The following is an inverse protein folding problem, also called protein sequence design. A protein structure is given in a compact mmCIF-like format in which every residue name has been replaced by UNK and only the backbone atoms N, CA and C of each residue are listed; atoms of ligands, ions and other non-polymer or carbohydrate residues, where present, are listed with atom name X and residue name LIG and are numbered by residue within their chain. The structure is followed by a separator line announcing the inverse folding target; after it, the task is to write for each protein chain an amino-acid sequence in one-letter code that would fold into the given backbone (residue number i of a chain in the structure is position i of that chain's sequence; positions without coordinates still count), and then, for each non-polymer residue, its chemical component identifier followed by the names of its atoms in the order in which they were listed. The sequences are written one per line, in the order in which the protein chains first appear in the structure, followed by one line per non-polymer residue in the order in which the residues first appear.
data_IF_762963678728
#
_entry.id   IF_762963678728
#
_cell.length_a   1.000
_cell.length_b   1.000
_cell.length_c   1.000
_cell.angle_alpha   90.00
_cell.angle_beta   90.00
_cell.angle_gamma   90.00
#
_symmetry.space_group_name_H-M   'P 1'
#
loop_
_entity.id
_entity.type
_entity.pdbx_description
1 polymer ?
#
# COMPACT_ATOMS: atom_id res chain seq x y z
N UNK A 1 -33.26 -41.57 -20.29
CA UNK A 1 -32.29 -40.86 -19.47
C UNK A 1 -31.60 -41.45 -18.65
N UNK A 2 -30.55 -41.90 -18.84
CA UNK A 2 -29.50 -43.61 -18.27
C UNK A 2 -28.87 -43.11 -17.12
N UNK A 3 -29.68 -44.04 -15.99
CA UNK A 3 -29.62 -43.40 -14.45
C UNK A 3 -28.23 -44.22 -14.05
N UNK A 4 -27.08 -44.53 -14.93
CA UNK A 4 -26.23 -45.26 -14.78
C UNK A 4 -24.73 -44.01 -14.64
N UNK A 5 -25.23 -42.53 -14.96
CA UNK A 5 -24.33 -41.30 -14.75
C UNK A 5 -25.19 -40.45 -14.05
N UNK A 6 -25.86 -40.57 -13.31
CA UNK A 6 -26.17 -39.81 -12.37
C UNK A 6 -25.09 -39.37 -11.10
N UNK A 7 -24.61 -40.74 -11.07
CA UNK A 7 -23.46 -40.77 -10.01
C UNK A 7 -22.25 -39.86 -9.99
N UNK A 8 -21.88 -40.02 -11.71
CA UNK A 8 -20.85 -38.84 -12.07
C UNK A 8 -21.24 -37.73 -11.57
N UNK A 9 -21.84 -37.27 -11.90
CA UNK A 9 -22.86 -35.72 -11.93
C UNK A 9 -22.64 -35.69 -10.34
N UNK A 10 -23.29 -36.48 -9.46
CA UNK A 10 -22.98 -36.19 -8.15
C UNK A 10 -21.25 -36.04 -7.02
N UNK A 11 -20.81 -36.94 -8.18
CA UNK A 11 -19.46 -37.01 -7.72
C UNK A 11 -18.60 -35.51 -7.93
N UNK A 12 -19.25 -34.95 -9.55
CA UNK A 12 -17.96 -34.04 -9.65
C UNK A 12 -18.96 -32.74 -8.71
N UNK A 13 -20.12 -32.33 -8.62
CA UNK A 13 -21.05 -31.65 -7.98
C UNK A 13 -20.01 -31.17 -6.42
N UNK A 14 -19.82 -32.51 -6.12
CA UNK A 14 -19.52 -32.86 -4.60
C UNK A 14 -17.89 -32.29 -4.38
N UNK A 15 -17.00 -32.77 -5.90
CA UNK A 15 -15.21 -32.09 -6.41
C UNK A 15 -15.97 -30.99 -6.24
N UNK A 16 -16.13 -30.15 -7.29
CA UNK A 16 -16.70 -28.36 -6.90
C UNK A 16 -16.63 -28.07 -5.97
N UNK A 17 -17.54 -28.54 -5.01
CA UNK A 17 -18.40 -27.85 -3.69
C UNK A 17 -17.03 -27.85 -2.77
N UNK A 18 -16.32 -28.81 -2.65
CA UNK A 18 -14.90 -29.30 -2.15
C UNK A 18 -14.07 -28.33 -2.58
N UNK A 19 -13.83 -27.88 -3.66
CA UNK A 19 -13.03 -27.21 -4.31
C UNK A 19 -13.43 -25.81 -3.97
N UNK A 20 -14.13 -25.59 -3.85
CA UNK A 20 -15.30 -24.19 -3.64
C UNK A 20 -14.96 -23.85 -2.26
N UNK A 21 -14.95 -24.47 -1.39
CA UNK A 21 -15.03 -25.25 0.23
C UNK A 21 -13.49 -24.90 0.72
N UNK A 22 -12.34 -25.55 0.11
CA UNK A 22 -11.03 -24.96 -0.13
C UNK A 22 -11.06 -23.75 -0.30
N UNK A 23 -11.53 -22.58 -0.75
CA UNK A 23 -11.37 -21.51 -1.73
C UNK A 23 -11.71 -20.19 -0.45
N UNK A 24 -12.37 -20.97 0.72
CA UNK A 24 -13.07 -20.49 1.54
C UNK A 24 -11.89 -19.43 2.87
N UNK A 25 -11.41 -18.42 3.05
CA UNK A 25 -12.32 -17.22 2.68
C UNK A 25 -11.58 -16.90 1.69
N UNK A 26 -12.01 -16.34 0.37
CA UNK A 26 -12.04 -15.67 -0.79
C UNK A 26 -11.40 -14.22 -1.01
N UNK A 27 -11.41 -13.12 0.46
CA UNK A 27 -10.95 -12.18 0.30
C UNK A 27 -10.13 -11.57 1.31
N UNK A 28 -9.10 -10.52 1.18
CA UNK A 28 -8.50 -9.74 2.44
C UNK A 28 -9.81 -9.03 3.11
N UNK A 29 -9.98 -9.10 4.34
CA UNK A 29 -11.25 -8.49 4.96
C UNK A 29 -10.34 -7.41 5.31
N UNK A 30 -11.20 -5.54 5.48
CA UNK A 30 -10.51 -4.69 5.83
C UNK A 30 -9.99 -4.59 7.05
N UNK A 31 -8.88 -4.05 7.34
CA UNK A 31 -8.14 -4.14 9.04
C UNK A 31 -9.37 -3.99 9.67
N UNK A 32 -9.89 -2.56 9.73
CA UNK A 32 -11.06 -2.22 9.96
C UNK A 32 -11.95 -2.95 10.73
N UNK A 33 -12.56 -3.88 10.19
CA UNK A 33 -13.05 -4.97 10.24
C UNK A 33 -13.05 -6.14 10.77
N UNK A 34 -11.69 -6.77 11.03
CA UNK A 34 -10.87 -7.49 11.78
C UNK A 34 -10.50 -6.99 12.88
N UNK A 35 -10.29 -5.97 13.12
CA UNK A 35 -9.88 -5.47 14.42
C UNK A 35 -11.51 -5.32 15.42
N UNK A 36 -12.91 -4.79 14.90
CA UNK A 36 -13.96 -4.72 15.55
C UNK A 36 -14.28 -6.64 16.01
N UNK A 37 -14.11 -7.31 14.79
CA UNK A 37 -14.14 -8.76 15.32
C UNK A 37 -13.73 -9.44 15.89
N UNK A 38 -12.10 -8.78 16.39
CA UNK A 38 -11.12 -9.77 17.15
C UNK A 38 -11.08 -9.11 18.49
N UNK A 39 -11.48 -8.13 18.71
CA UNK A 39 -11.62 -7.18 20.39
C UNK A 39 -12.93 -7.84 21.02
N UNK A 40 -12.13 -8.26 22.27
CA UNK A 40 -13.13 -8.78 23.32
C UNK A 40 -13.46 -8.05 24.16
N UNK A 41 -14.54 -8.58 25.33
CA UNK A 41 -14.31 -7.24 26.37
C UNK A 41 -14.87 -5.54 25.66
N UNK A 42 -15.24 -5.61 24.90
CA UNK A 42 -15.83 -3.82 23.63
C UNK A 42 -16.70 -3.23 24.93
N UNK A 43 -16.16 -2.16 25.76
CA UNK A 43 -16.49 -0.88 26.34
C UNK A 43 -16.63 0.26 25.75
N UNK A 44 -17.16 1.25 26.68
CA UNK A 44 -17.38 2.60 25.97
C UNK A 44 -16.63 3.48 24.89
N UNK A 45 -15.25 3.24 25.84
CA UNK A 45 -14.29 3.57 25.14
C UNK A 45 -13.75 3.33 23.57
N UNK A 46 -14.07 1.73 23.58
CA UNK A 46 -13.91 0.86 22.25
C UNK A 46 -15.15 1.58 21.18
N UNK A 47 -16.22 1.68 21.64
CA UNK A 47 -17.28 2.02 21.12
C UNK A 47 -16.87 3.49 20.08
N UNK A 48 -16.64 4.38 20.98
CA UNK A 48 -16.03 5.89 20.76
C UNK A 48 -14.87 5.58 19.62
N UNK A 49 -13.83 4.60 20.19
CA UNK A 49 -12.69 4.57 18.93
C UNK A 49 -13.64 3.88 17.73
N UNK A 50 -14.35 3.26 17.43
CA UNK A 50 -14.85 2.48 16.20
C UNK A 50 -15.88 3.26 16.02
N UNK A 51 -16.31 4.35 16.49
CA UNK A 51 -17.40 5.43 15.77
C UNK A 51 -16.21 6.72 15.15
N UNK A 52 -15.28 6.98 15.81
CA UNK A 52 -14.76 7.60 15.37
C UNK A 52 -13.83 7.25 14.05
N UNK A 53 -13.35 5.83 13.92
CA UNK A 53 -12.52 5.30 12.79
C UNK A 53 -13.79 5.35 11.64
N UNK A 54 -14.93 4.95 12.04
CA UNK A 54 -16.03 4.95 10.42
C UNK A 54 -16.01 6.58 9.74
N UNK A 55 -15.97 7.40 10.89
CA UNK A 55 -16.08 8.45 10.80
C UNK A 55 -14.77 9.18 9.20
N UNK A 56 -13.33 9.03 10.20
CA UNK A 56 -12.37 8.61 9.40
C UNK A 56 -12.31 8.09 7.78
N UNK A 57 -13.16 6.61 8.09
CA UNK A 57 -13.28 5.64 7.07
C UNK A 57 -14.25 6.77 5.66
N UNK A 58 -15.07 6.85 6.16
CA UNK A 58 -15.69 7.84 5.29
C UNK A 58 -15.40 8.91 4.74
N UNK A 59 -14.56 9.61 5.14
CA UNK A 59 -13.92 10.72 4.98
C UNK A 59 -12.59 10.37 3.92
N UNK A 60 -11.73 9.43 4.49
CA UNK A 60 -10.53 9.17 3.69
C UNK A 60 -10.57 7.47 3.70
N UNK A 61 -11.42 6.81 2.36
CA UNK A 61 -11.83 5.03 1.64
C UNK A 61 -10.32 5.28 1.83
N UNK A 62 -9.81 3.97 1.98
CA UNK A 62 -8.35 2.75 2.02
C UNK A 62 -7.40 3.35 2.84
N UNK A 63 -7.61 4.00 3.68
CA UNK A 63 -6.59 4.53 4.72
C UNK A 63 -6.96 4.02 6.58
N UNK A 64 -7.55 2.44 6.28
CA UNK A 64 -7.74 1.85 7.01
C UNK A 64 -6.76 1.81 8.41
N UNK A 65 -5.19 1.54 7.93
CA UNK A 65 -4.75 1.41 9.28
C UNK A 65 -4.53 2.77 9.96
N UNK A 66 -4.00 3.76 8.99
CA UNK A 66 -3.84 5.14 9.30
C UNK A 66 -4.93 5.50 10.39
N UNK A 67 -6.59 5.97 9.65
CA UNK A 67 -7.48 5.91 10.18
C UNK A 67 -7.66 5.03 11.83
N UNK A 68 -7.49 3.99 11.72
CA UNK A 68 -7.47 3.44 13.27
C UNK A 68 -6.91 3.95 14.34
N UNK A 69 -5.31 4.62 13.71
CA UNK A 69 -4.33 4.99 14.34
C UNK A 69 -4.84 6.26 15.44
N UNK A 70 -5.48 7.09 14.23
CA UNK A 70 -5.92 8.24 14.30
C UNK A 70 -7.00 8.04 15.42
N UNK A 71 -8.38 6.84 15.17
CA UNK A 71 -9.02 6.97 16.09
C UNK A 71 -8.92 6.39 17.30
N UNK A 72 -7.75 5.86 17.50
CA UNK A 72 -7.61 5.21 18.88
C UNK A 72 -6.64 6.69 20.15
N UNK A 73 -5.92 6.90 19.01
CA UNK A 73 -4.96 8.15 19.31
C UNK A 73 -4.17 7.42 20.48
N UNK A 74 -4.46 7.84 21.80
CA UNK A 74 -3.76 7.88 23.20
C UNK A 74 -4.13 6.59 23.88
N UNK A 75 -5.35 6.12 23.41
CA UNK A 75 -6.23 5.35 24.27
C UNK A 75 -5.20 3.96 23.81
N UNK A 76 -5.41 3.36 25.15
CA UNK A 76 -4.86 2.04 25.25
C UNK A 76 -5.81 0.96 24.88
N UNK A 77 -5.29 0.06 23.65
CA UNK A 77 -6.30 -0.64 22.98
C UNK A 77 -5.85 -2.46 23.88
N UNK A 78 -5.20 -2.16 24.11
CA UNK A 78 -4.13 -3.63 25.01
C UNK A 78 -5.20 -4.99 25.69
N UNK A 79 -5.90 -3.86 26.20
CA UNK A 79 -7.58 -4.90 26.58
C UNK A 79 -8.23 -5.82 25.91
N UNK A 80 -8.11 -4.81 25.05
CA UNK A 80 -9.25 -5.56 23.78
C UNK A 80 -8.73 -6.81 23.23
N UNK A 81 -7.75 -7.19 23.48
CA UNK A 81 -6.82 -8.26 22.43
C UNK A 81 -5.57 -8.91 23.28
N UNK A 82 -6.48 -9.57 24.40
CA UNK A 82 -5.93 -10.04 25.11
C UNK A 82 -4.47 -11.75 24.28
N UNK A 83 -5.08 -12.13 23.30
CA UNK A 83 -4.29 -13.11 22.45
C UNK A 83 -2.71 -12.81 22.04
N UNK A 84 -2.88 -10.94 22.11
CA UNK A 84 -1.52 -10.23 22.08
C UNK A 84 -0.92 -9.97 23.42
N UNK A 85 -1.30 -10.14 24.30
CA UNK A 85 -0.93 -9.80 25.83
C UNK A 85 0.68 -9.75 26.02
N UNK A 86 1.04 -11.50 25.73
CA UNK A 86 2.67 -11.56 25.91
C UNK A 86 3.82 -10.52 24.93
N UNK A 87 2.68 -10.31 23.56
CA UNK A 87 4.05 -10.29 22.47
C UNK A 87 4.29 -8.69 22.63
N UNK A 88 3.33 -7.81 23.44
CA UNK A 88 3.52 -6.32 23.93
C UNK A 88 3.94 -5.85 25.16
N UNK A 89 4.77 -7.37 25.84
CA UNK A 89 5.65 -6.74 27.36
C UNK A 89 6.69 -6.08 27.02
N UNK A 90 7.03 -5.87 25.92
CA UNK A 90 8.40 -5.49 25.08
C UNK A 90 8.60 -4.57 24.24
N UNK A 91 7.11 -3.93 23.97
CA UNK A 91 7.37 -3.13 22.67
C UNK A 91 7.05 -1.64 23.38
N UNK A 92 7.63 -0.87 22.34
CA UNK A 92 7.40 0.34 22.31
C UNK A 92 6.18 1.22 22.32
N UNK A 93 5.49 0.59 21.64
CA UNK A 93 4.25 0.89 21.18
C UNK A 93 2.90 -0.18 21.19
N UNK A 94 2.64 -0.06 21.78
CA UNK A 94 2.17 -1.48 22.17
C UNK A 94 0.89 -1.61 21.22
N UNK A 95 -0.20 -0.66 21.09
CA UNK A 95 -1.17 -0.06 19.93
C UNK A 95 -1.20 -0.63 18.38
N UNK A 96 -0.20 0.35 18.01
CA UNK A 96 0.60 0.06 17.12
C UNK A 96 1.47 -1.78 16.12
N UNK A 97 1.56 -2.24 17.66
CA UNK A 97 1.83 -3.47 17.26
C UNK A 97 0.69 -4.34 17.13
N UNK A 98 -0.66 -4.30 17.91
CA UNK A 98 -1.62 -4.65 18.03
C UNK A 98 -2.08 -4.89 16.40
N UNK A 99 -2.01 -3.81 16.22
CA UNK A 99 -2.70 -2.96 14.88
C UNK A 99 -1.90 -4.04 13.29
N UNK A 100 -0.61 -3.85 13.65
CA UNK A 100 0.43 -4.75 12.62
C UNK A 100 -0.09 -6.60 12.53
N UNK A 101 -0.13 -6.72 13.91
CA UNK A 101 -0.55 -8.62 14.15
C UNK A 101 -1.76 -8.50 13.51
N UNK A 102 -2.88 -7.66 13.55
CA UNK A 102 -3.84 -8.08 13.14
C UNK A 102 -4.25 -8.30 11.36
N UNK A 103 -3.60 -6.86 11.17
CA UNK A 103 -3.58 -7.03 9.68
C UNK A 103 -2.78 -7.94 9.07
N UNK A 104 -1.64 -8.21 9.15
CA UNK A 104 -1.17 -9.39 8.76
C UNK A 104 -1.20 -10.94 9.00
N UNK A 105 -2.04 -10.95 10.09
CA UNK A 105 -2.94 -12.00 10.13
C UNK A 105 -4.22 -12.30 9.77
N UNK A 106 -4.76 -11.02 8.72
CA UNK A 106 -5.86 -10.42 7.90
C UNK A 106 -5.86 -10.78 6.60
N UNK A 107 -4.27 -10.62 5.86
CA UNK A 107 -4.21 -10.75 4.63
C UNK A 107 -3.61 -11.92 3.77
N UNK A 108 -4.28 -13.52 4.85
CA UNK A 108 -4.22 -15.26 4.22
C UNK A 108 -2.94 -15.14 3.67
N UNK A 109 -3.26 -16.18 3.50
CA UNK A 109 -2.01 -17.54 2.74
C UNK A 109 -1.69 -17.06 1.37
N UNK A 110 -2.64 -16.38 0.90
CA UNK A 110 -2.41 -16.25 -0.89
C UNK A 110 -1.72 -14.97 -1.61
N UNK A 111 -1.07 -14.76 -1.99
CA UNK A 111 -0.15 -13.61 -2.32
C UNK A 111 -0.46 -13.06 -4.18
N UNK A 112 -1.78 -12.31 -3.91
CA UNK A 112 -2.22 -11.69 -4.88
C UNK A 112 -1.96 -10.88 -5.32
N UNK A 113 -1.39 -10.31 -6.39
CA UNK A 113 -0.82 -8.58 -6.96
C UNK A 113 -1.19 -7.61 -6.04
N UNK A 114 -0.84 -6.51 -6.61
CA UNK A 114 -0.81 -5.14 -6.07
C UNK A 114 -2.08 -4.52 -6.10
N UNK A 115 -3.12 -4.96 -7.09
CA UNK A 115 -4.27 -4.40 -7.24
C UNK A 115 -5.68 -4.89 -6.26
N UNK A 116 -4.70 -6.45 -5.45
CA UNK A 116 -5.60 -6.73 -4.70
C UNK A 116 -4.74 -7.78 -3.25
N UNK A 117 -3.65 -7.61 -3.34
CA UNK A 117 -2.33 -7.31 -2.62
C UNK A 117 -2.69 -6.32 -1.09
N UNK A 118 -2.57 -5.19 -1.53
CA UNK A 118 -2.25 -4.27 -1.11
C UNK A 118 -0.76 -4.12 -1.20
N UNK A 119 -0.26 -2.84 -1.50
CA UNK A 119 1.29 -2.38 -1.59
C UNK A 119 0.97 -0.86 -1.64
N UNK A 120 2.18 -0.48 -1.24
CA UNK A 120 2.22 1.31 -1.35
C UNK A 120 2.74 1.65 -2.62
N UNK A 121 2.12 2.41 -3.41
CA UNK A 121 2.58 3.45 -4.51
C UNK A 121 2.38 4.67 -4.14
N UNK A 122 3.14 5.89 -4.68
CA UNK A 122 3.85 7.12 -4.41
C UNK A 122 4.40 7.48 -5.32
N UNK A 123 4.41 8.67 -5.29
CA UNK A 123 5.16 9.61 -6.44
C UNK A 123 6.34 10.69 -5.57
N UNK A 124 7.61 10.15 -5.91
CA UNK A 124 8.41 11.05 -5.26
C UNK A 124 9.20 12.13 -6.61
N UNK A 125 8.79 13.15 -5.95
CA UNK A 125 9.58 14.22 -7.06
C UNK A 125 10.77 14.48 -7.01
N UNK A 126 11.44 15.44 -8.06
CA UNK A 126 12.82 15.72 -7.90
C UNK A 126 12.98 17.02 -7.86
N UNK A 127 13.60 17.72 -7.09
CA UNK A 127 14.42 18.98 -6.64
C UNK A 127 15.39 19.38 -7.67
N UNK A 128 15.04 20.01 -9.04
CA UNK A 128 16.07 19.73 -9.76
C UNK A 128 16.64 21.02 -9.55
N UNK A 129 15.88 22.16 -8.52
CA UNK A 129 16.91 23.72 -8.26
C UNK A 129 18.13 22.96 -7.77
N UNK A 130 18.73 22.21 -6.60
CA UNK A 130 19.75 21.77 -6.26
C UNK A 130 20.70 21.29 -7.36
N UNK A 131 20.53 20.93 -8.61
CA UNK A 131 20.96 20.40 -9.61
C UNK A 131 21.75 21.68 -10.27
N UNK A 132 20.42 22.66 -10.41
CA UNK A 132 21.07 23.86 -11.26
C UNK A 132 21.92 24.59 -10.55
N UNK A 133 22.33 24.38 -9.35
CA UNK A 133 23.21 25.45 -8.19
C UNK A 133 24.38 25.16 -8.63
N UNK A 134 25.03 23.75 -8.89
CA UNK A 134 26.21 22.98 -8.71
C UNK A 134 26.66 23.00 -10.44
N UNK A 135 26.20 23.52 -11.47
CA UNK A 135 26.48 23.61 -12.69
C UNK A 135 26.70 25.30 -12.83
N UNK A 136 25.99 26.52 -12.71
CA UNK A 136 26.63 27.65 -12.78
C UNK A 136 27.76 28.11 -12.62
N UNK A 137 28.89 27.62 -11.85
CA UNK A 137 30.04 28.18 -11.57
C UNK A 137 31.59 28.09 -12.52
N UNK A 138 30.97 26.97 -13.77
CA UNK A 138 32.02 27.20 -15.28
C UNK A 138 31.21 27.84 -16.26
N UNK A 139 32.12 28.64 -16.25
CA UNK A 139 31.40 29.83 -17.39
C UNK A 139 31.87 28.95 -18.63
N UNK A 140 31.13 29.01 -20.08
CA UNK A 140 31.11 28.71 -21.16
C UNK A 140 30.95 26.68 -21.39
N UNK A 141 30.59 26.44 -20.40
CA UNK A 141 29.81 25.03 -20.70
C UNK A 141 28.55 25.06 -21.29
N UNK A 142 27.86 24.90 -22.58
CA UNK A 142 26.52 24.32 -22.82
C UNK A 142 26.46 22.97 -22.21
N UNK A 143 25.03 23.15 -21.27
CA UNK A 143 25.27 21.75 -20.35
C UNK A 143 23.57 21.82 -20.87
N UNK A 144 23.39 20.59 -21.54
CA UNK A 144 21.94 20.21 -22.33
C UNK A 144 21.27 20.26 -21.06
N UNK A 145 20.40 20.95 -20.74
CA UNK A 145 19.31 20.85 -18.99
C UNK A 145 18.52 19.40 -19.21
N UNK A 146 18.21 19.26 -19.94
CA UNK A 146 17.60 17.70 -20.51
C UNK A 146 18.54 16.44 -20.32
N UNK A 147 19.65 16.40 -20.99
CA UNK A 147 20.62 15.42 -20.31
C UNK A 147 20.77 15.31 -18.86
N UNK A 148 21.14 16.58 -18.32
CA UNK A 148 21.55 16.51 -17.01
C UNK A 148 20.05 16.26 -15.90
N UNK A 149 18.96 16.43 -16.75
CA UNK A 149 17.63 16.28 -15.66
C UNK A 149 17.41 14.32 -15.79
N UNK A 150 17.84 13.91 -16.98
CA UNK A 150 17.61 12.66 -17.75
C UNK A 150 18.27 11.34 -16.37
N UNK A 151 19.82 12.29 -16.64
CA UNK A 151 21.09 11.48 -16.18
C UNK A 151 20.55 11.54 -13.70
N UNK A 152 20.37 12.50 -13.67
CA UNK A 152 19.63 12.89 -12.28
C UNK A 152 18.79 11.81 -12.01
N UNK A 153 17.60 11.60 -13.06
CA UNK A 153 16.32 10.79 -12.71
C UNK A 153 16.57 9.27 -12.67
N UNK A 154 17.94 8.52 -13.86
CA UNK A 154 18.36 7.59 -13.76
C UNK A 154 18.80 6.81 -12.69
N UNK A 155 19.68 7.82 -12.05
CA UNK A 155 20.78 7.77 -10.83
C UNK A 155 20.09 7.60 -9.50
N UNK A 156 18.58 8.52 -9.38
CA UNK A 156 17.93 8.68 -8.38
C UNK A 156 16.82 7.01 -8.16
N UNK A 157 16.37 6.82 -9.73
CA UNK A 157 15.86 5.02 -9.91
C UNK A 157 16.83 4.17 -9.13
N UNK A 158 18.22 4.48 -9.35
CA UNK A 158 18.68 3.17 -9.38
C UNK A 158 19.24 3.30 -7.30
N UNK A 159 19.18 4.53 -6.83
CA UNK A 159 19.48 4.59 -5.35
C UNK A 159 18.21 4.46 -4.78
N UNK A 160 16.65 4.51 -5.33
CA UNK A 160 15.68 4.25 -4.94
C UNK A 160 15.73 2.58 -4.87
N UNK A 161 15.74 1.73 -5.98
CA UNK A 161 15.99 0.49 -6.30
C UNK A 161 17.31 -0.26 -4.91
N UNK A 162 17.98 0.51 -4.81
CA UNK A 162 18.67 -0.52 -3.67
C UNK A 162 18.56 -0.35 -2.26
N UNK A 163 17.63 0.34 -2.35
CA UNK A 163 17.28 1.14 -1.29
C UNK A 163 15.79 0.07 -0.80
N UNK A 164 15.24 -0.10 -1.62
CA UNK A 164 14.11 -0.73 -1.55
C UNK A 164 14.18 -2.84 -1.38
N UNK A 165 15.34 -2.60 -1.91
CA UNK A 165 15.63 -4.37 -1.78
C UNK A 165 15.73 -4.56 -0.27
N UNK A 166 15.96 -3.76 0.37
CA UNK A 166 16.24 -3.67 1.79
C UNK A 166 15.52 -3.94 2.64
N UNK A 167 14.25 -3.76 1.95
CA UNK A 167 13.23 -4.40 2.88
C UNK A 167 12.19 -5.60 2.09
N UNK A 168 13.27 -6.48 1.28
CA UNK A 168 12.43 -7.84 1.42
C UNK A 168 11.24 -8.04 0.23
N UNK A 169 11.17 -6.77 -0.91
CA UNK A 169 10.15 -6.91 -1.88
C UNK A 169 10.51 -7.11 -2.92
N UNK A 170 9.58 -8.43 -3.34
CA UNK A 170 10.09 -9.42 -4.37
C UNK A 170 9.96 -8.61 -5.39
N UNK A 171 9.48 -7.91 -6.02
CA UNK A 171 9.23 -7.15 -6.88
C UNK A 171 9.20 -5.82 -7.25
N UNK A 172 9.71 -4.68 -6.83
CA UNK A 172 10.07 -3.10 -6.58
C UNK A 172 9.44 -2.12 -8.13
N UNK A 173 8.28 -1.35 -8.08
CA UNK A 173 7.90 -1.18 -9.59
C UNK A 173 8.35 0.63 -9.59
N UNK A 174 9.81 0.47 -9.79
CA UNK A 174 9.81 2.10 -9.82
C UNK A 174 10.39 2.66 -11.08
N UNK A 175 9.80 3.71 -11.69
CA UNK A 175 9.56 4.08 -12.77
C UNK A 175 9.73 5.42 -12.88
N UNK A 176 10.10 6.41 -13.95
CA UNK A 176 10.20 7.41 -13.92
C UNK A 176 8.97 8.42 -14.77
N UNK A 177 8.46 9.14 -14.43
CA UNK A 177 6.70 9.97 -14.83
C UNK A 177 7.01 11.52 -14.47
N UNK A 178 6.64 11.67 -15.98
CA UNK A 178 7.01 13.50 -16.26
C UNK A 178 8.34 13.59 -16.18
N UNK A 179 8.57 14.88 -16.16
CA UNK A 179 10.02 15.43 -16.03
C UNK A 179 10.68 14.93 -14.76
N UNK A 180 10.31 15.30 -13.15
CA UNK A 180 10.98 15.75 -12.44
C UNK A 180 10.32 14.58 -11.32
N UNK A 181 9.53 13.54 -11.90
CA UNK A 181 9.02 12.31 -10.93
C UNK A 181 8.88 11.17 -10.75
N UNK A 182 8.95 10.29 -9.74
CA UNK A 182 9.48 9.08 -9.97
C UNK A 182 8.23 7.95 -8.86
N UNK A 183 7.61 7.41 -9.89
CA UNK A 183 6.43 6.25 -9.38
C UNK A 183 7.19 5.24 -8.82
N UNK A 184 7.00 5.30 -7.36
CA UNK A 184 7.41 3.77 -6.82
C UNK A 184 6.23 2.92 -6.24
N UNK A 185 6.10 1.74 -6.82
CA UNK A 185 5.53 0.76 -5.37
C UNK A 185 5.80 -0.80 -5.35
N UNK A 186 5.69 -0.71 -3.62
CA UNK A 186 6.05 -1.47 -3.18
C UNK A 186 4.99 -2.58 -3.03
N UNK A 187 4.73 -3.98 -3.45
CA UNK A 187 3.87 -4.69 -3.59
C UNK A 187 4.07 -5.48 -2.64
N UNK A 188 3.33 -5.79 -1.52
CA UNK A 188 3.44 -6.40 -0.32
C UNK A 188 3.99 -5.50 0.84
N UNK A 189 4.57 -4.32 0.60
CA UNK A 189 4.60 -3.57 1.81
C UNK A 189 3.50 -3.42 2.87
N UNK A 190 3.20 -3.33 3.89
CA UNK A 190 2.54 -3.32 4.47
C UNK A 190 2.18 -1.62 4.98
N UNK A 191 0.89 -0.82 4.96
CA UNK A 191 1.00 0.48 5.33
C UNK A 191 1.54 0.92 6.84
N UNK A 192 1.97 0.11 7.34
CA UNK A 192 2.92 0.17 8.31
C UNK A 192 4.12 0.65 8.17
N UNK A 193 5.08 0.15 6.83
CA UNK A 193 6.24 -0.27 6.43
C UNK A 193 6.54 1.31 5.41
N UNK A 194 5.38 1.92 5.19
CA UNK A 194 5.25 2.75 4.30
C UNK A 194 6.22 3.91 4.78
N UNK A 195 5.98 4.15 5.95
CA UNK A 195 6.86 5.25 6.78
C UNK A 195 7.96 5.19 6.28
N UNK A 196 8.48 3.98 7.23
CA UNK A 196 10.00 3.44 7.48
C UNK A 196 10.23 3.31 6.03
N UNK A 197 10.07 2.88 4.69
CA UNK A 197 10.08 2.96 3.71
C UNK A 197 10.37 4.27 2.64
N UNK A 198 9.25 4.99 3.28
CA UNK A 198 9.33 6.14 2.83
C UNK A 198 10.76 7.33 3.22
N UNK A 199 10.75 7.42 4.27
CA UNK A 199 11.64 7.66 5.15
C UNK A 199 13.13 7.65 5.04
N UNK A 200 13.38 6.07 4.50
CA UNK A 200 14.64 5.73 3.76
C UNK A 200 14.83 5.90 2.54
N UNK A 201 13.93 6.17 1.57
CA UNK A 201 13.72 6.83 0.11
C UNK A 201 14.09 8.42 0.49
N UNK A 202 13.61 9.03 1.17
CA UNK A 202 13.59 10.29 1.14
C UNK A 202 15.32 10.87 1.77
N UNK A 203 15.91 9.78 2.31
CA UNK A 203 17.29 10.28 3.12
C UNK A 203 17.98 10.11 1.64
N UNK A 204 18.08 9.15 1.12
CA UNK A 204 18.53 9.20 -0.59
C UNK A 204 18.71 9.73 -1.45
N UNK A 205 17.29 10.49 -1.58
CA UNK A 205 17.11 11.79 -2.87
C UNK A 205 16.57 13.08 -1.93
N UNK A 206 17.12 14.31 -2.36
CA UNK A 206 16.77 15.52 -1.64
C UNK A 206 15.61 16.50 -1.65
N UNK A 207 14.82 15.37 -1.58
CA UNK A 207 13.10 15.64 -1.71
C UNK A 207 11.89 16.28 -0.88
N UNK A 208 11.28 17.17 -1.29
CA UNK A 208 10.25 17.76 -0.78
C UNK A 208 9.71 17.33 -1.31
N UNK A 209 7.84 16.21 -0.69
CA UNK A 209 6.96 15.54 -1.20
C UNK A 209 6.02 16.75 -1.41
N UNK A 210 5.35 16.16 -2.87
CA UNK A 210 4.02 16.90 -3.21
C UNK A 210 3.14 15.73 -3.04
N UNK A 211 2.49 15.54 -1.79
CA UNK A 211 1.42 14.35 -2.01
C UNK A 211 0.30 14.96 -2.78
N UNK A 212 -0.11 14.60 -3.99
CA UNK A 212 -0.88 14.85 -5.06
C UNK A 212 -1.53 13.67 -5.32
N UNK A 213 -3.27 13.03 -4.44
CA UNK A 213 -3.62 12.03 -4.97
C UNK A 213 -3.59 11.74 -6.20
N UNK A 214 -2.93 10.42 -7.38
CA UNK A 214 -3.28 10.63 -8.11
C UNK A 214 -4.44 10.23 -8.23
N UNK A 215 -5.44 11.20 -9.30
CA UNK A 215 -6.79 10.86 -9.95
C UNK A 215 -6.39 10.69 -11.11
N UNK A 216 -6.98 9.29 -11.54
CA UNK A 216 -6.91 8.76 -12.66
C UNK A 216 -7.73 9.40 -13.26
N UNK A 217 -7.37 10.63 -14.20
CA UNK A 217 -8.49 11.00 -14.69
C UNK A 217 -8.84 10.18 -15.99
N UNK A 218 -10.14 9.39 -15.80
CA UNK A 218 -10.86 8.69 -16.77
C UNK A 218 -10.90 9.49 -18.08
N UNK A 219 -10.18 9.20 -18.92
CA UNK A 219 -10.10 9.38 -20.35
C UNK A 219 -11.46 8.41 -20.36
N UNK A 220 -12.87 9.36 -21.43
CA UNK A 220 -13.86 8.51 -21.67
C UNK A 220 -13.11 8.75 -23.51
N UNK A 221 -12.98 7.67 -23.40
CA UNK A 221 -12.99 7.19 -25.06
C UNK A 221 -13.67 8.07 -26.03
N UNK A 222 -13.46 9.24 -26.94
CA UNK A 222 -13.96 9.17 -27.94
C UNK A 222 -13.35 9.51 -29.34
N UNK A 223 -12.73 8.71 -29.97
CA UNK A 223 -12.04 8.59 -30.85
C UNK A 223 -12.99 8.56 -32.23
N UNK A 224 -12.77 9.91 -32.80
CA UNK A 224 -13.58 9.98 -34.07
C UNK A 224 -12.66 9.87 -35.02
N UNK A 225 -12.88 9.16 -35.89
CA UNK A 225 -11.41 9.52 -37.16
C UNK A 225 -12.27 10.80 -38.08
N UNK A 226 -11.57 11.23 -38.06
CA UNK A 226 -11.15 12.06 -39.14
C UNK A 226 -11.31 11.81 -40.60
N UNK A 227 -12.82 12.58 -41.51
CA UNK A 227 -12.54 12.36 -42.49
C UNK A 227 -11.35 13.42 -43.13
N UNK A 228 -10.92 12.96 -44.15
CA UNK A 228 -9.32 13.23 -45.07
C UNK A 228 -10.18 14.58 -45.53
N UNK A 229 -9.15 15.80 -46.32
CA UNK A 229 -9.24 16.15 -47.01
C UNK A 229 -7.53 16.86 -47.66
#
# INVERSE_FOLDING_TARGET
MSRRHLWKWVLVAVLVAFSLYQMYPPKSQPLGQEFIRRAVNKDETFAQIVQKFRELQAQYPGRDFQNLIEAIGTNDISKYFPKYADAIKRERDPNRYILHRIQRESLGKFKLGLDLQGGISFVVAIDTNTLFAIHTNAPGAYVDLADLQQRALSQAVEVIRRRVDRFGVAEPIIQPVGANQILVQLPGLSEAEKESAMRQIQRAAFFRIASRPYQQRAHPGNWRPSPGV
#
